data_IF_225386366840
#
_entry.id   IF_225386366840
#
_cell.length_a   1.000
_cell.length_b   1.000
_cell.length_c   1.000
_cell.angle_alpha   90.00
_cell.angle_beta   90.00
_cell.angle_gamma   90.00
#
_symmetry.space_group_name_H-M   'P 1'
#
loop_
_entity.id
_entity.type
_entity.pdbx_description
1 polymer ?
#
# COMPACT_ATOMS: atom_id res chain seq x y z
N UNK A 1 22.74 25.01 -9.90
CA UNK A 1 23.61 24.27 -8.51
C UNK A 1 22.01 23.23 -8.78
N UNK A 2 22.65 21.62 -8.13
CA UNK A 2 21.76 20.91 -7.76
C UNK A 2 21.82 20.61 -6.22
N UNK A 3 20.74 20.67 -5.79
CA UNK A 3 20.56 20.30 -4.27
C UNK A 3 20.01 18.47 -4.11
N UNK A 4 21.07 18.20 -3.27
CA UNK A 4 20.51 16.77 -2.95
C UNK A 4 20.58 16.60 -1.22
N UNK A 5 19.38 15.94 -1.15
CA UNK A 5 18.73 16.04 0.28
C UNK A 5 18.29 14.83 0.75
N UNK A 6 18.48 14.02 2.10
CA UNK A 6 17.30 12.77 2.37
C UNK A 6 16.32 12.43 1.83
N UNK A 7 15.96 11.73 1.97
CA UNK A 7 14.20 11.63 1.92
C UNK A 7 13.09 12.15 2.88
N UNK A 8 12.50 13.07 2.72
CA UNK A 8 11.47 13.71 3.66
C UNK A 8 10.70 12.70 4.70
N UNK A 9 9.93 13.00 5.47
CA UNK A 9 9.68 12.43 6.30
C UNK A 9 10.10 11.08 7.48
N UNK A 10 10.89 11.16 7.30
CA UNK A 10 11.75 9.60 7.70
C UNK A 10 13.46 10.83 8.71
N UNK A 11 13.36 10.43 9.86
CA UNK A 11 14.45 10.84 10.48
C UNK A 11 15.82 10.79 9.50
N UNK A 12 16.75 11.63 9.53
CA UNK A 12 18.08 11.18 9.02
C UNK A 12 19.22 10.90 10.00
N UNK A 13 19.48 10.14 9.54
CA UNK A 13 20.82 9.06 10.61
C UNK A 13 22.07 9.73 10.47
N UNK A 14 22.74 9.79 9.31
CA UNK A 14 23.60 10.33 8.54
C UNK A 14 23.70 10.29 6.99
N UNK A 15 24.20 11.52 6.63
CA UNK A 15 24.76 11.82 5.51
C UNK A 15 22.99 11.97 4.90
N UNK A 16 22.82 10.96 3.39
CA UNK A 16 21.76 10.94 3.04
C UNK A 16 20.98 9.61 3.47
N UNK A 17 21.85 8.90 4.24
CA UNK A 17 20.60 7.71 5.24
C UNK A 17 19.77 8.29 6.32
N UNK A 18 18.34 7.41 6.18
CA UNK A 18 17.63 8.08 7.13
C UNK A 18 16.64 6.79 7.44
N UNK A 19 16.17 7.08 8.71
CA UNK A 19 15.28 5.81 9.56
C UNK A 19 14.23 5.70 8.44
N UNK A 20 14.45 4.11 8.10
CA UNK A 20 12.80 3.80 7.65
C UNK A 20 12.09 2.50 9.02
N UNK A 21 12.36 2.74 9.68
CA UNK A 21 11.65 1.49 11.09
C UNK A 21 10.19 2.21 10.91
N UNK A 22 9.87 3.82 10.90
CA UNK A 22 8.29 3.91 11.18
C UNK A 22 7.55 3.38 9.76
N UNK A 23 8.33 3.47 8.53
CA UNK A 23 7.64 3.36 6.76
C UNK A 23 7.58 1.65 6.81
N UNK A 24 8.69 0.57 7.32
CA UNK A 24 8.25 -0.55 7.76
C UNK A 24 7.24 -0.94 8.61
N UNK A 25 6.85 -0.62 9.64
CA UNK A 25 5.94 -0.90 10.30
C UNK A 25 4.98 -0.66 9.97
N UNK A 26 4.73 0.86 9.62
CA UNK A 26 3.39 1.25 9.12
C UNK A 26 3.24 0.58 7.98
N UNK A 27 3.81 -0.24 7.15
CA UNK A 27 3.82 -1.43 5.86
C UNK A 27 3.30 -2.63 6.66
N UNK A 28 3.61 -3.09 7.29
CA UNK A 28 3.14 -4.62 8.43
C UNK A 28 2.07 -4.06 8.74
N UNK A 29 1.55 -2.70 9.75
CA UNK A 29 0.30 -2.34 10.11
C UNK A 29 -0.66 -2.38 9.15
N UNK A 30 -0.21 -1.97 7.80
CA UNK A 30 -1.56 -2.34 6.52
C UNK A 30 -1.80 -3.52 5.60
N UNK A 31 -1.27 -5.00 6.42
CA UNK A 31 -1.57 -6.25 6.07
C UNK A 31 -0.42 -6.88 4.76
N UNK A 32 0.66 -6.34 5.12
CA UNK A 32 1.59 -7.07 3.70
C UNK A 32 1.95 -8.02 3.76
N UNK A 33 1.33 -9.17 4.31
CA UNK A 33 1.87 -10.49 4.79
C UNK A 33 1.21 -11.21 4.05
N UNK A 34 1.46 -12.37 2.73
CA UNK A 34 0.93 -12.82 1.83
C UNK A 34 0.49 -14.21 2.93
N UNK A 35 -1.22 -14.36 3.31
CA UNK A 35 -1.22 -16.03 3.92
C UNK A 35 -1.96 -16.68 2.41
N UNK A 36 -0.92 -17.43 1.97
CA UNK A 36 -1.88 -18.25 1.16
C UNK A 36 -3.14 -19.89 1.58
N UNK A 37 -3.99 -20.12 0.64
CA UNK A 37 -5.39 -20.85 1.42
C UNK A 37 -4.71 -22.39 1.19
N UNK A 38 -3.42 -22.43 -0.02
CA UNK A 38 -3.08 -23.95 0.09
C UNK A 38 -1.96 -24.49 0.28
N UNK A 39 -1.25 -25.52 1.16
CA UNK A 39 0.25 -25.64 1.40
C UNK A 39 0.95 -26.64 0.46
N UNK A 40 1.83 -26.60 1.19
CA UNK A 40 3.59 -27.09 0.00
C UNK A 40 3.17 -28.26 -0.17
N UNK A 41 2.20 -29.25 -0.33
CA UNK A 41 2.16 -30.21 -0.65
C UNK A 41 0.78 -30.03 -1.87
N UNK A 42 0.17 -29.02 -2.47
CA UNK A 42 -0.91 -28.62 -3.06
C UNK A 42 -0.28 -28.47 -4.57
N UNK A 43 -0.44 -28.51 -5.80
CA UNK A 43 0.16 -27.55 -6.82
C UNK A 43 0.04 -26.55 -6.70
N UNK A 44 1.14 -25.89 -7.23
CA UNK A 44 0.81 -23.96 -7.57
C UNK A 44 -0.31 -23.58 -7.91
N UNK A 45 -1.32 -22.76 -7.36
CA UNK A 45 -2.39 -22.23 -7.79
C UNK A 45 -2.28 -21.74 -9.11
N UNK A 46 -2.63 -21.88 -10.22
CA UNK A 46 -3.80 -21.15 -11.26
C UNK A 46 -3.90 -20.21 -11.34
N UNK A 47 -3.26 -19.09 -11.64
CA UNK A 47 -3.93 -17.74 -11.39
C UNK A 47 -3.76 -17.06 -12.76
N UNK A 48 -4.88 -16.77 -13.80
CA UNK A 48 -4.95 -16.25 -15.18
C UNK A 48 -4.48 -14.99 -14.96
N UNK A 49 -3.35 -14.61 -15.80
CA UNK A 49 -2.84 -13.09 -16.14
C UNK A 49 -4.31 -12.19 -16.80
N UNK A 50 -5.37 -12.74 -17.15
CA UNK A 50 -6.38 -11.83 -17.67
C UNK A 50 -7.52 -11.80 -17.06
N UNK A 51 -7.56 -12.69 -15.54
CA UNK A 51 -8.34 -12.20 -14.35
C UNK A 51 -8.36 -10.89 -14.03
N UNK A 52 -9.86 -10.65 -13.99
CA UNK A 52 -10.06 -9.29 -13.33
C UNK A 52 -9.02 -8.70 -12.26
N UNK A 53 -8.78 -9.94 -10.94
CA UNK A 53 -8.76 -9.50 -9.77
C UNK A 53 -6.70 -9.80 -9.81
N UNK A 54 -6.34 -10.21 -10.87
CA UNK A 54 -4.94 -10.82 -11.53
C UNK A 54 -4.13 -9.07 -11.80
N UNK A 55 -4.76 -8.44 -12.88
CA UNK A 55 -4.70 -7.38 -13.38
C UNK A 55 -4.81 -6.41 -12.49
N UNK A 56 -5.95 -6.41 -11.88
CA UNK A 56 -6.01 -5.07 -10.09
C UNK A 56 -4.73 -5.27 -9.83
N UNK A 57 -3.82 -6.48 -9.01
CA UNK A 57 -3.56 -6.56 -8.19
C UNK A 57 -2.07 -6.27 -8.88
N UNK A 58 -1.42 -6.54 -10.26
CA UNK A 58 -0.59 -6.43 -10.97
C UNK A 58 -0.20 -5.03 -11.15
N UNK A 59 -1.30 -4.50 -11.10
CA UNK A 59 -1.36 -2.31 -11.09
C UNK A 59 0.02 -2.05 -10.31
N UNK A 60 0.06 -2.99 -8.89
CA UNK A 60 0.81 -2.13 -7.93
C UNK A 60 1.42 -2.99 -7.43
N UNK A 61 1.61 -4.20 -8.10
CA UNK A 61 2.54 -5.37 -7.30
C UNK A 61 4.13 -5.11 -7.39
N UNK A 62 4.31 -4.67 -8.47
CA UNK A 62 5.83 -4.12 -8.42
C UNK A 62 6.92 -3.07 -7.70
N UNK A 63 6.01 -2.57 -6.82
CA UNK A 63 6.43 -1.57 -5.56
C UNK A 63 7.88 -2.24 -4.94
N UNK A 64 9.16 -1.32 -5.24
CA UNK A 64 10.10 -2.09 -4.69
C UNK A 64 10.73 -1.43 -3.47
N UNK A 65 9.25 -0.81 -2.74
CA UNK A 65 9.75 -0.41 -0.74
C UNK A 65 10.53 1.01 -1.44
N UNK A 66 11.03 1.40 -1.90
CA UNK A 66 11.88 2.77 -2.42
C UNK A 66 11.85 3.80 -1.07
N UNK A 67 10.55 4.04 -0.17
CA UNK A 67 10.07 5.26 0.36
C UNK A 67 9.44 6.62 -0.27
N UNK A 68 9.89 6.94 -1.91
CA UNK A 68 9.75 8.08 -2.64
C UNK A 68 8.44 8.68 -2.21
N UNK A 69 7.28 7.60 -2.59
CA UNK A 69 6.03 7.87 -2.56
C UNK A 69 5.49 8.68 -0.83
N UNK A 70 6.43 7.85 0.26
CA UNK A 70 6.41 8.29 1.39
C UNK A 70 6.92 9.42 2.35
N UNK A 71 7.98 10.02 1.24
CA UNK A 71 8.95 10.94 1.14
C UNK A 71 7.74 12.31 0.46
N UNK A 72 7.35 12.00 -0.75
CA UNK A 72 6.67 12.74 -1.01
C UNK A 72 5.25 13.37 -0.77
N UNK A 73 4.38 12.72 0.03
CA UNK A 73 3.35 12.86 0.54
C UNK A 73 2.94 13.77 1.71
N UNK A 74 2.55 14.66 1.85
CA UNK A 74 2.82 16.01 3.14
C UNK A 74 1.79 15.27 4.01
N UNK A 75 0.62 14.66 3.78
CA UNK A 75 -0.32 13.53 4.19
C UNK A 75 0.61 12.89 5.69
N UNK A 76 1.60 12.48 5.35
CA UNK A 76 2.59 11.66 6.36
C UNK A 76 3.18 12.42 7.10
N UNK A 77 3.54 13.53 6.65
CA UNK A 77 4.07 15.01 7.33
C UNK A 77 3.33 15.49 8.61
N UNK A 78 2.02 15.19 8.64
CA UNK A 78 0.88 16.08 9.35
C UNK A 78 0.19 14.89 10.02
N UNK A 79 -0.08 13.61 9.59
CA UNK A 79 -1.23 12.78 10.10
C UNK A 79 0.15 11.36 10.45
N UNK A 80 0.12 11.12 11.82
CA UNK A 80 1.08 10.04 12.26
C UNK A 80 -0.08 8.92 11.61
N UNK A 81 -1.27 8.45 12.19
CA UNK A 81 -1.90 7.59 12.06
C UNK A 81 -1.85 7.30 10.45
N UNK A 82 -1.94 8.00 9.74
CA UNK A 82 -1.36 7.56 7.83
C UNK A 82 -0.55 6.20 7.89
N UNK A 83 -0.99 5.32 7.13
CA UNK A 83 -0.37 4.63 7.21
C UNK A 83 0.86 4.58 5.84
N UNK A 84 0.64 5.82 4.88
CA UNK A 84 1.23 6.37 4.23
C UNK A 84 0.83 5.36 2.62
N UNK A 85 1.44 6.10 1.37
CA UNK A 85 1.06 5.12 0.13
C UNK A 85 1.92 3.61 0.04
N UNK A 86 3.10 3.60 0.02
CA UNK A 86 3.64 2.16 -0.40
C UNK A 86 2.77 1.18 0.50
N UNK A 87 2.43 1.65 2.18
CA UNK A 87 1.88 0.29 2.67
C UNK A 87 0.12 0.22 2.40
N UNK A 88 -0.42 1.39 1.72
CA UNK A 88 -1.54 1.06 1.23
C UNK A 88 -1.56 0.50 -0.06
N UNK A 89 -0.61 0.90 -0.89
CA UNK A 89 -0.20 0.32 -2.16
C UNK A 89 -0.23 -1.71 -2.18
N UNK A 90 0.65 -1.63 -1.47
CA UNK A 90 0.64 -3.16 -0.79
C UNK A 90 -0.69 -4.02 -0.27
N UNK A 91 -0.98 -3.14 0.28
CA UNK A 91 -2.32 -3.82 1.16
C UNK A 91 -3.63 -4.24 -0.27
N UNK A 92 -3.71 -2.97 -1.51
CA UNK A 92 -4.63 -3.19 -2.75
C UNK A 92 -4.03 -4.44 -3.19
N UNK A 93 -2.22 -4.58 -3.57
CA UNK A 93 -2.02 -6.07 -4.00
C UNK A 93 -2.46 -7.34 -3.14
N UNK A 94 -2.74 -7.48 -2.03
CA UNK A 94 -2.80 -8.45 -1.25
C UNK A 94 -4.75 -8.62 -1.48
N UNK A 95 -5.54 -7.42 -1.19
CA UNK A 95 -6.77 -7.60 -1.17
C UNK A 95 -7.36 -8.29 -2.75
N UNK A 96 -6.38 -7.56 -3.80
CA UNK A 96 -6.83 -8.43 -4.74
C UNK A 96 -6.73 -9.68 -5.32
N UNK A 97 -5.12 -10.13 -4.51
CA UNK A 97 -5.05 -11.49 -4.83
C UNK A 97 -5.43 -12.70 -4.40
N UNK A 98 -5.83 -13.55 -5.90
CA UNK A 98 -6.97 -14.42 -5.48
C UNK A 98 -6.70 -15.81 -4.73
N UNK A 99 -5.19 -16.14 -4.33
CA UNK A 99 -4.60 -16.97 -3.60
C UNK A 99 -4.29 -16.45 -2.03
N UNK A 100 -4.80 -14.80 -1.69
CA UNK A 100 -5.12 -14.46 -0.34
C UNK A 100 -5.73 -14.81 0.40
N UNK A 101 -5.63 -15.65 1.70
CA UNK A 101 -7.04 -16.22 2.43
C UNK A 101 -7.78 -15.44 3.03
N UNK A 102 -7.46 -14.15 3.30
CA UNK A 102 -8.40 -12.62 4.33
C UNK A 102 -7.96 -11.84 3.47
N UNK A 103 -8.34 -11.08 2.13
CA UNK A 103 -8.52 -9.73 1.57
C UNK A 103 -9.54 -9.05 2.72
N UNK A 104 -10.44 -8.91 3.57
CA UNK A 104 -11.37 -8.70 4.25
C UNK A 104 -11.13 -8.33 5.29
N UNK A 105 -10.04 -8.66 6.33
CA UNK A 105 -8.56 -8.56 7.57
C UNK A 105 -7.67 -7.05 6.47
N UNK A 106 -7.11 -7.61 5.74
CA UNK A 106 -6.52 -6.71 5.19
C UNK A 106 -7.36 -5.19 4.66
N UNK A 107 -8.32 -5.02 3.69
CA UNK A 107 -9.23 -4.28 4.08
C UNK A 107 -9.30 -3.28 5.06
N UNK A 108 -9.47 -4.04 6.14
CA UNK A 108 -10.16 -3.58 7.52
C UNK A 108 -8.84 -3.10 8.04
N UNK A 109 -7.35 -3.50 7.77
CA UNK A 109 -6.67 -3.13 8.63
C UNK A 109 -5.98 -1.62 7.80
N UNK A 110 -6.03 -2.35 6.70
CA UNK A 110 -5.89 -0.77 5.49
C UNK A 110 -6.85 0.56 5.56
N UNK A 111 -7.73 0.38 6.16
CA UNK A 111 -8.94 2.07 6.53
C UNK A 111 -9.18 1.62 7.92
N UNK A 112 -8.51 1.50 8.75
CA UNK A 112 -8.71 1.69 10.34
C UNK A 112 -8.13 2.73 10.46
N UNK A 113 -9.09 3.46 11.48
CA UNK A 113 -8.92 4.81 11.77
C UNK A 113 -8.71 6.06 10.54
N UNK A 114 -8.03 6.62 10.72
CA UNK A 114 -7.59 7.87 9.94
C UNK A 114 -7.03 7.10 8.41
N UNK A 115 -6.45 5.84 8.50
CA UNK A 115 -5.31 5.34 7.69
C UNK A 115 -5.63 5.51 6.29
N UNK A 116 -6.44 5.02 5.54
CA UNK A 116 -6.58 4.95 4.16
C UNK A 116 -7.76 6.51 3.93
N UNK A 117 -8.18 6.89 4.65
CA UNK A 117 -9.00 8.28 4.67
C UNK A 117 -8.64 9.78 4.52
N UNK A 118 -7.31 9.59 5.69
CA UNK A 118 -6.79 10.54 5.03
C UNK A 118 -5.84 10.80 4.13
N UNK A 119 -5.79 9.81 2.80
CA UNK A 119 -5.41 10.32 1.57
C UNK A 119 -6.56 11.52 0.61
N UNK A 120 -5.56 12.50 0.56
CA UNK A 120 -6.65 13.84 -0.22
C UNK A 120 -6.30 13.59 -1.68
N UNK A 121 -5.68 12.67 -2.34
CA UNK A 121 -5.70 12.70 -3.56
C UNK A 121 -4.64 13.20 -4.17
N UNK A 122 -3.76 14.42 -3.97
CA UNK A 122 -2.86 15.29 -4.08
C UNK A 122 -1.59 14.39 -5.37
N UNK A 123 -1.53 12.92 -5.64
CA UNK A 123 -1.13 12.51 -6.81
C UNK A 123 0.63 12.29 -6.49
N UNK A 124 1.22 13.04 -5.62
CA UNK A 124 2.38 13.17 -5.30
C UNK A 124 3.34 11.92 -5.91
N UNK A 125 2.87 11.04 -4.83
CA UNK A 125 3.23 9.26 -4.54
C UNK A 125 3.00 9.02 -6.04
N UNK A 126 2.21 9.43 -6.93
CA UNK A 126 2.18 8.59 -8.52
C UNK A 126 2.76 9.27 -9.00
N UNK A 127 3.50 10.82 -9.01
CA UNK A 127 4.05 11.60 -10.05
C UNK A 127 5.60 11.23 -9.77
N UNK A 128 6.07 11.17 -8.14
CA UNK A 128 7.33 10.51 -8.14
C UNK A 128 7.56 9.08 -8.33
N UNK A 129 7.00 8.35 -8.60
CA UNK A 129 7.32 6.85 -8.04
C UNK A 129 8.12 6.48 -9.57
N UNK A 130 9.48 5.77 -9.01
CA UNK A 130 10.43 5.46 -9.79
C UNK A 130 10.01 4.41 -11.07
N UNK A 131 9.00 3.22 -10.44
CA UNK A 131 8.84 2.55 -11.40
C UNK A 131 7.33 2.49 -11.82
N UNK A 132 6.70 4.01 -11.97
CA UNK A 132 5.81 4.23 -12.87
C UNK A 132 4.11 3.26 -11.89
N UNK A 133 3.89 3.11 -10.54
CA UNK A 133 3.01 3.20 -10.09
C UNK A 133 2.26 3.90 -9.39
N UNK A 134 0.52 3.58 -9.27
CA UNK A 134 -0.45 4.54 -9.32
C UNK A 134 -0.51 4.43 -8.02
N UNK A 135 -0.17 4.11 -5.95
CA UNK A 135 -0.87 4.19 -5.05
C UNK A 135 -1.73 5.22 -4.63
N UNK A 136 -2.23 6.14 -5.59
CA UNK A 136 -3.14 7.59 -5.47
C UNK A 136 -4.33 6.47 -5.82
N UNK A 137 -4.32 5.61 -7.16
CA UNK A 137 -5.35 4.30 -8.06
C UNK A 137 -5.63 3.65 -6.92
N UNK A 138 -5.04 2.77 -5.92
CA UNK A 138 -4.42 1.59 -5.60
C UNK A 138 -5.43 2.57 -3.78
N UNK A 139 -5.18 3.12 -3.51
CA UNK A 139 -5.84 3.76 -2.49
C UNK A 139 -7.18 4.16 -2.13
N UNK A 140 -7.69 4.54 -3.55
CA UNK A 140 -8.72 4.82 -4.31
C UNK A 140 -9.56 3.80 -4.65
N UNK A 141 -9.09 2.68 -4.95
CA UNK A 141 -9.36 1.11 -5.02
C UNK A 141 -9.87 0.65 -3.58
N UNK A 142 -9.07 0.72 -2.45
CA UNK A 142 -9.29 0.79 -1.16
C UNK A 142 -10.20 1.19 -0.89
N UNK A 143 -10.71 2.58 -0.74
CA UNK A 143 -11.55 3.48 -0.10
C UNK A 143 -12.98 2.79 -0.72
N UNK A 144 -13.03 2.58 -1.92
CA UNK A 144 -14.57 2.43 -3.00
C UNK A 144 -14.66 0.36 -2.15
N UNK A 145 -13.73 -0.05 -1.96
CA UNK A 145 -14.57 -1.01 -1.59
C UNK A 145 -14.77 -1.12 0.01
N UNK A 146 -13.91 -0.48 0.71
CA UNK A 146 -14.48 0.08 2.20
C UNK A 146 -15.97 0.32 2.22
N UNK A 147 -16.27 1.10 1.43
CA UNK A 147 -17.83 2.23 0.94
C UNK A 147 -18.45 0.84 0.39
N UNK A 148 -18.09 0.02 -0.03
CA UNK A 148 -18.86 -0.83 -0.80
C UNK A 148 -19.66 -1.98 -0.02
N UNK A 149 -18.32 -2.62 1.18
CA UNK A 149 -18.22 -3.62 2.21
C UNK A 149 -19.45 -2.62 3.05
N UNK A 150 -19.15 -1.46 3.74
CA UNK A 150 -20.03 -0.87 4.46
C UNK A 150 -21.29 -0.85 4.47
N UNK A 151 -21.83 -0.50 2.95
CA UNK A 151 -23.03 -0.77 2.41
C UNK A 151 -23.67 -1.95 2.11
N UNK A 152 -23.25 -3.42 2.21
CA UNK A 152 -23.35 -4.15 2.30
C UNK A 152 -23.98 -4.63 4.09
N UNK A 153 -23.66 -3.81 5.36
CA UNK A 153 -24.14 -3.74 5.98
C UNK A 153 -23.03 -4.70 6.60
N UNK A 154 -21.45 -4.73 6.83
CA UNK A 154 -20.61 -4.69 7.40
C UNK A 154 -20.73 -4.86 9.40
N UNK A 155 -20.84 -5.89 9.70
CA UNK A 155 -20.60 -6.21 10.79
C UNK A 155 -19.66 -4.89 11.39
#
# INVERSE_FOLDING_TARGET
MIVIEPLRNMPRIKDLVVDMSEFFDKWKKAGNTFVGTATRHDPPAAVSPTSKKRKMADAAIECINCGVCYASCDVVSWDKEYLGPAALNRAWTLFNDERHADPKDVLKKATSGSSCNSCHTQGNCMTHCPVSLSPTGSIAGLKKNALLQFLKGGD
#
